data_IF_204438905374
#
_entry.id   IF_204438905374
#
_cell.length_a   1.000
_cell.length_b   1.000
_cell.length_c   1.000
_cell.angle_alpha   90.00
_cell.angle_beta   90.00
_cell.angle_gamma   90.00
#
_symmetry.space_group_name_H-M   'P 1'
#
loop_
_entity.id
_entity.type
_entity.pdbx_description
1 polymer ?
#
# COMPACT_ATOMS: atom_id res chain seq x y z
N UNK A 1 -10.61 -45.58 13.95
CA UNK A 1 -9.55 -45.23 12.90
C UNK A 1 -10.55 -44.69 11.47
N UNK A 2 -10.33 -43.33 12.37
CA UNK A 2 -10.93 -42.25 10.92
C UNK A 2 -9.98 -41.84 10.18
N UNK A 3 -10.73 -41.51 9.05
CA UNK A 3 -9.50 -40.65 7.83
C UNK A 3 -9.10 -39.71 8.10
N UNK A 4 -7.38 -39.62 8.42
CA UNK A 4 -7.13 -38.46 8.72
C UNK A 4 -7.05 -37.45 7.39
N UNK A 5 -7.84 -36.42 7.16
CA UNK A 5 -8.13 -35.14 6.41
C UNK A 5 -6.30 -34.67 5.96
N UNK A 6 -5.91 -35.16 5.42
CA UNK A 6 -4.43 -34.55 5.08
C UNK A 6 -4.74 -33.19 3.91
N UNK A 7 -4.45 -32.16 5.00
CA UNK A 7 -4.52 -30.82 4.13
C UNK A 7 -3.26 -30.69 3.20
N UNK A 8 -3.65 -31.20 1.73
CA UNK A 8 -3.01 -30.89 0.93
C UNK A 8 -3.44 -29.48 0.67
N UNK A 9 -2.60 -28.75 1.52
CA UNK A 9 -2.59 -27.09 1.11
C UNK A 9 -1.95 -26.91 -0.59
N UNK A 10 -2.37 -27.07 -1.54
CA UNK A 10 -1.62 -26.55 -2.48
C UNK A 10 -0.35 -25.45 -2.16
N UNK A 11 0.82 -25.52 -2.31
CA UNK A 11 1.77 -24.08 -2.21
C UNK A 11 1.09 -22.89 -3.07
N UNK A 12 0.46 -22.04 -1.77
CA UNK A 12 0.29 -20.79 -2.42
C UNK A 12 1.07 -19.66 -3.07
N UNK A 13 1.44 -20.24 -4.70
CA UNK A 13 2.61 -20.18 -5.61
C UNK A 13 2.46 -19.03 -6.28
N UNK A 14 3.03 -17.19 -5.81
CA UNK A 14 3.15 -16.77 -6.17
C UNK A 14 4.12 -17.05 -7.88
N UNK A 15 3.85 -16.83 -9.18
CA UNK A 15 4.52 -16.76 -10.05
C UNK A 15 6.37 -17.00 -9.86
N UNK A 16 6.91 -15.68 -9.04
CA UNK A 16 7.77 -15.47 -9.02
C UNK A 16 8.02 -14.81 -7.63
N UNK A 17 9.45 -14.52 -7.12
CA UNK A 17 9.56 -13.81 -6.18
C UNK A 17 9.93 -12.55 -6.06
N UNK A 18 9.59 -11.09 -5.74
CA UNK A 18 10.44 -10.37 -5.17
C UNK A 18 12.31 -9.90 -4.98
N UNK A 19 12.62 -9.07 -5.80
CA UNK A 19 13.96 -9.31 -5.07
C UNK A 19 14.10 -8.24 -3.96
N UNK A 20 14.99 -8.54 -2.54
CA UNK A 20 15.64 -7.52 -1.62
C UNK A 20 15.84 -6.53 -2.38
N UNK A 21 15.55 -5.56 -2.24
CA UNK A 21 15.75 -3.98 -2.76
C UNK A 21 15.29 -3.63 -3.62
N UNK A 22 13.84 -4.27 -4.47
CA UNK A 22 13.38 -3.75 -5.45
C UNK A 22 12.42 -2.80 -5.21
N UNK A 23 12.00 -2.00 -5.95
CA UNK A 23 11.24 -0.76 -5.20
C UNK A 23 10.64 -0.30 -6.69
N UNK A 24 9.32 0.30 -6.03
CA UNK A 24 8.24 0.98 -7.02
C UNK A 24 8.50 2.32 -6.57
N UNK A 25 7.63 3.28 -7.60
CA UNK A 25 7.30 4.46 -7.25
C UNK A 25 6.12 5.16 -8.03
N UNK A 26 5.34 5.93 -6.68
CA UNK A 26 4.66 6.50 -7.16
C UNK A 26 4.37 8.24 -7.27
N UNK A 27 4.34 8.41 -8.30
CA UNK A 27 4.52 10.55 -8.24
C UNK A 27 2.89 10.91 -8.45
N UNK A 28 2.60 11.44 -7.59
CA UNK A 28 1.52 12.53 -7.63
C UNK A 28 1.49 13.63 -6.84
N UNK A 29 0.91 14.81 -7.43
CA UNK A 29 0.57 16.28 -6.94
C UNK A 29 -0.32 15.99 -5.58
N UNK A 30 -0.40 16.73 -4.58
CA UNK A 30 -1.38 16.81 -3.75
C UNK A 30 -2.30 17.75 -4.21
N UNK A 31 -3.47 17.23 -4.37
CA UNK A 31 -4.71 17.84 -4.93
C UNK A 31 -5.75 18.02 -3.83
N UNK A 32 -6.81 18.76 -3.50
CA UNK A 32 -7.56 19.35 -2.70
C UNK A 32 -8.43 17.97 -1.90
N UNK A 33 -8.60 16.70 -2.54
CA UNK A 33 -9.07 16.04 -2.38
C UNK A 33 -8.53 14.59 -1.29
N UNK A 34 -6.79 15.52 -1.06
CA UNK A 34 -5.57 14.69 -0.26
C UNK A 34 -5.69 15.12 0.69
N UNK A 35 -5.85 16.21 0.75
CA UNK A 35 -5.64 17.50 2.18
C UNK A 35 -6.40 16.90 3.26
N UNK A 36 -5.48 16.85 4.35
CA UNK A 36 -7.13 16.88 6.11
C UNK A 36 -7.88 17.83 5.58
N UNK A 37 -9.41 17.00 6.01
CA UNK A 37 -10.36 17.33 6.05
C UNK A 37 -11.23 17.23 7.78
N UNK A 38 -10.81 16.72 8.21
CA UNK A 38 -11.15 16.27 9.14
C UNK A 38 -10.20 17.08 11.18
N UNK A 39 -9.50 18.02 10.65
CA UNK A 39 -8.99 18.93 11.54
C UNK A 39 -10.05 20.14 11.45
N UNK A 40 -10.13 20.97 12.65
CA UNK A 40 -11.05 22.03 12.86
C UNK A 40 -10.22 23.46 12.81
N UNK A 41 -10.71 24.41 12.84
CA UNK A 41 -10.57 25.16 12.21
C UNK A 41 -9.01 25.89 12.92
N UNK A 42 -8.22 26.34 11.62
CA UNK A 42 -6.92 26.68 11.29
C UNK A 42 -5.80 25.38 11.04
N UNK A 43 -6.23 24.55 10.76
CA UNK A 43 -5.12 23.16 9.87
C UNK A 43 -5.18 24.03 8.27
N UNK A 44 -3.40 23.75 8.05
CA UNK A 44 -3.28 24.32 6.50
C UNK A 44 -3.58 22.97 6.29
N UNK A 45 -3.82 23.46 4.51
CA UNK A 45 -4.06 22.34 3.65
C UNK A 45 -3.15 21.21 2.94
N UNK A 46 -3.08 20.62 3.59
CA UNK A 46 -1.33 19.91 3.52
C UNK A 46 -2.05 18.21 2.90
N UNK A 47 -1.47 17.33 2.79
CA UNK A 47 -1.71 16.16 2.86
C UNK A 47 -1.57 15.02 3.74
N UNK A 48 -2.96 15.04 4.42
CA UNK A 48 -3.50 13.67 5.21
C UNK A 48 -2.27 12.47 4.93
N UNK A 49 -2.15 12.00 6.43
CA UNK A 49 -1.86 10.86 7.01
C UNK A 49 -2.50 9.21 6.20
N UNK A 50 -3.48 9.34 6.22
CA UNK A 50 -4.36 8.39 5.34
C UNK A 50 -4.28 8.14 4.07
N UNK A 51 -3.89 9.56 3.03
CA UNK A 51 -3.69 9.81 1.97
C UNK A 51 -2.24 9.08 1.66
N UNK A 52 -1.41 9.64 2.23
CA UNK A 52 0.35 8.96 2.21
C UNK A 52 0.16 7.40 2.52
N UNK A 53 -0.48 7.14 3.57
CA UNK A 53 -1.08 5.12 3.44
C UNK A 53 -1.27 4.80 2.00
N UNK A 54 -2.57 5.64 2.12
CA UNK A 54 -3.03 4.83 0.46
C UNK A 54 -2.07 5.22 -0.41
N UNK A 55 -1.37 6.05 -0.82
CA UNK A 55 -0.20 5.99 -1.90
C UNK A 55 0.67 4.79 -1.88
N UNK A 56 1.03 4.73 -0.18
CA UNK A 56 2.19 3.82 0.15
C UNK A 56 1.41 2.44 -0.34
N UNK A 57 0.47 1.93 -0.03
CA UNK A 57 -0.13 0.85 -0.22
C UNK A 57 -0.70 0.49 -2.01
N UNK A 58 -0.78 1.50 -2.69
CA UNK A 58 -0.76 1.21 -3.94
C UNK A 58 0.60 1.17 -4.51
N UNK A 59 1.57 2.15 -3.97
CA UNK A 59 2.72 1.53 -4.75
C UNK A 59 3.45 -0.04 -4.36
N UNK A 60 3.30 -0.30 -3.27
CA UNK A 60 3.63 -1.96 -2.59
C UNK A 60 2.76 -2.71 -3.78
N UNK A 61 1.48 -2.58 -3.60
CA UNK A 61 1.02 -3.45 -4.47
C UNK A 61 1.45 -3.46 -6.26
N UNK A 62 1.31 -1.93 -6.71
CA UNK A 62 1.94 -2.45 -7.96
C UNK A 62 3.38 -2.92 -8.23
N UNK A 63 4.24 -3.04 -6.98
CA UNK A 63 5.68 -3.54 -6.86
C UNK A 63 5.52 -5.05 -7.22
N UNK A 64 3.88 -5.70 -6.25
CA UNK A 64 3.80 -7.08 -6.24
C UNK A 64 3.12 -7.41 -8.00
N UNK A 65 2.59 -7.07 -8.11
CA UNK A 65 1.79 -7.14 -9.30
C UNK A 65 2.59 -8.31 -10.48
N UNK A 66 3.43 -8.03 -11.23
CA UNK A 66 4.51 -8.96 -11.88
C UNK A 66 4.95 -9.94 -11.36
N UNK A 67 4.64 -10.22 -9.70
CA UNK A 67 4.93 -11.37 -9.13
C UNK A 67 3.39 -12.30 -8.84
N UNK A 68 3.06 -12.10 -9.07
CA UNK A 68 1.35 -13.09 -9.10
C UNK A 68 0.64 -13.61 -9.98
N UNK A 69 0.09 -14.48 -9.91
CA UNK A 69 -0.52 -15.18 -11.06
C UNK A 69 -1.71 -14.13 -11.44
N UNK A 70 -2.57 -14.08 -12.33
CA UNK A 70 -3.68 -13.49 -12.57
C UNK A 70 -5.45 -13.88 -11.34
N UNK A 71 -5.14 -15.26 -10.67
CA UNK A 71 -5.93 -15.30 -9.71
C UNK A 71 -5.66 -14.74 -8.57
N UNK A 72 -4.48 -14.00 -8.22
CA UNK A 72 -3.94 -13.84 -7.08
C UNK A 72 -3.76 -12.11 -7.10
N UNK A 73 -3.82 -11.55 -5.38
CA UNK A 73 -3.57 -10.34 -5.42
C UNK A 73 -3.12 -10.43 -3.68
N UNK A 74 -3.02 -8.94 -3.27
CA UNK A 74 -2.05 -8.95 -1.98
C UNK A 74 -3.29 -7.99 -0.86
N UNK A 75 -3.06 -8.58 0.20
CA UNK A 75 -3.94 -7.67 1.59
C UNK A 75 -2.61 -6.83 2.61
N UNK A 76 -2.10 -5.82 2.50
CA UNK A 76 -1.83 -5.14 3.55
C UNK A 76 -2.22 -5.73 5.32
N UNK A 77 -1.42 -6.20 5.53
CA UNK A 77 -1.61 -6.64 7.41
C UNK A 77 -0.84 -5.43 8.18
N UNK A 78 -0.26 -4.93 7.83
CA UNK A 78 0.39 -3.84 8.72
C UNK A 78 1.29 -2.68 7.70
N UNK A 79 1.05 -1.84 8.28
CA UNK A 79 1.48 -0.43 8.21
C UNK A 79 2.55 -0.03 9.18
N UNK A 80 3.27 1.34 9.27
CA UNK A 80 4.37 1.36 10.42
C UNK A 80 4.81 2.97 9.38
N UNK A 81 4.60 4.20 9.71
CA UNK A 81 4.76 5.39 9.52
C UNK A 81 4.91 6.62 10.44
N UNK A 82 6.27 7.39 9.99
CA UNK A 82 6.17 8.72 10.52
C UNK A 82 6.02 9.49 9.72
N UNK A 83 4.72 10.67 9.56
CA UNK A 83 4.66 11.77 9.00
C UNK A 83 5.65 12.99 9.17
N UNK A 84 6.71 13.04 8.44
CA UNK A 84 7.83 13.87 9.01
C UNK A 84 7.48 15.00 8.73
N UNK A 85 7.20 15.92 7.78
CA UNK A 85 7.00 17.04 6.92
C UNK A 85 5.70 17.25 6.68
N UNK A 86 4.67 18.28 6.31
CA UNK A 86 3.82 18.33 5.94
C UNK A 86 4.14 18.85 4.37
N UNK A 87 3.15 18.46 3.47
CA UNK A 87 3.40 18.61 2.09
C UNK A 87 2.14 19.13 1.44
N UNK A 88 1.83 20.95 1.37
CA UNK A 88 0.83 21.77 0.70
C UNK A 88 0.71 21.42 -0.92
N UNK A 89 -0.56 21.83 -0.77
CA UNK A 89 -1.42 21.20 -2.32
C UNK A 89 -0.42 21.71 -3.03
N UNK A 90 -0.74 21.52 -4.42
CA UNK A 90 0.21 21.44 -5.84
C UNK A 90 2.23 21.06 -5.20
N UNK A 91 2.30 20.71 -4.62
CA UNK A 91 3.60 19.82 -4.74
C UNK A 91 3.33 18.52 -4.76
N UNK A 92 4.31 18.00 -5.30
CA UNK A 92 4.99 16.51 -5.66
C UNK A 92 6.29 15.66 -5.03
#
# INVERSE_FOLDING_TARGET
MGPRLTRGQAPIAMKSRPRPGQAAELRFVVEAKQAIDFSGDGMPAVLATPWLIWFMEHTAREAMLPHLEPTESTVGARVEIEHLAPTPLGQT
#
